data_IF_025954440980
#
_entry.id   IF_025954440980
#
_cell.length_a   1.000
_cell.length_b   1.000
_cell.length_c   1.000
_cell.angle_alpha   90.00
_cell.angle_beta   90.00
_cell.angle_gamma   90.00
#
_symmetry.space_group_name_H-M   'P 1'
#
loop_
_entity.id
_entity.type
_entity.pdbx_description
1 polymer ?
#
# COMPACT_ATOMS: atom_id res chain seq x y z
N UNK A 1 -6.76 14.09 9.46
CA UNK A 1 -7.66 13.47 8.69
C UNK A 1 -7.30 14.39 7.04
N UNK A 2 -6.39 13.59 6.46
CA UNK A 2 -5.98 14.57 5.45
C UNK A 2 -4.68 13.92 4.66
N UNK A 3 -4.46 13.07 5.35
CA UNK A 3 -2.78 11.76 4.82
C UNK A 3 -3.13 10.82 3.90
N UNK A 4 -4.61 10.55 4.02
CA UNK A 4 -5.37 9.50 2.90
C UNK A 4 -6.18 9.50 1.69
N UNK A 5 -6.05 10.91 1.18
CA UNK A 5 -6.55 11.31 0.71
C UNK A 5 -5.48 11.89 -0.49
N UNK A 6 -4.68 11.79 -0.31
CA UNK A 6 -3.43 12.55 -1.08
C UNK A 6 -2.97 13.99 -0.95
N UNK A 7 -4.51 14.49 0.08
CA UNK A 7 -3.82 16.17 -0.46
C UNK A 7 -2.84 17.16 1.15
N UNK A 8 -2.21 16.49 1.72
CA UNK A 8 -1.47 16.86 2.52
C UNK A 8 -0.02 16.12 2.16
N UNK A 9 0.27 15.60 0.75
CA UNK A 9 1.37 15.68 -0.19
C UNK A 9 2.68 14.60 0.51
N UNK A 10 2.12 13.98 1.68
CA UNK A 10 3.25 13.25 2.61
C UNK A 10 3.95 12.09 2.31
N UNK A 11 5.31 12.20 2.42
CA UNK A 11 6.15 10.98 1.88
C UNK A 11 6.00 10.15 2.96
N UNK A 12 5.55 9.01 2.04
CA UNK A 12 5.81 7.27 2.62
C UNK A 12 6.26 6.88 3.65
N UNK A 13 8.16 7.75 3.54
CA UNK A 13 8.98 7.80 4.58
C UNK A 13 8.86 8.18 5.49
N UNK A 14 7.67 8.90 6.29
CA UNK A 14 7.31 9.02 7.12
C UNK A 14 6.94 7.93 8.41
N UNK A 15 6.09 6.68 7.98
CA UNK A 15 5.52 5.66 8.33
C UNK A 15 6.31 4.29 7.71
N UNK A 16 7.17 3.73 6.81
CA UNK A 16 7.81 2.93 5.92
C UNK A 16 8.89 3.24 5.99
N UNK A 17 10.00 2.16 5.99
CA UNK A 17 11.37 2.32 5.59
C UNK A 17 11.55 2.17 3.84
N UNK A 18 12.51 2.69 4.07
CA UNK A 18 13.06 1.73 2.19
C UNK A 18 12.47 0.63 1.55
N UNK A 19 13.23 -0.67 2.05
CA UNK A 19 12.44 -1.86 2.14
C UNK A 19 11.31 -2.09 2.08
N UNK A 20 10.47 -1.65 2.96
CA UNK A 20 8.73 -1.71 3.01
C UNK A 20 8.05 -1.03 2.05
N UNK A 21 8.40 0.46 1.40
CA UNK A 21 7.97 0.93 0.35
C UNK A 21 8.47 0.31 -1.05
N UNK A 22 9.41 -0.18 -1.09
CA UNK A 22 10.17 -1.32 -2.28
C UNK A 22 8.74 -2.39 -1.87
N UNK A 23 8.29 -3.41 -1.43
CA UNK A 23 8.03 -4.26 -0.75
C UNK A 23 6.46 -3.83 -1.16
N UNK A 24 6.32 -2.53 -1.00
CA UNK A 24 4.67 -1.85 -0.99
C UNK A 24 4.38 -2.20 -2.65
N UNK A 25 5.29 -1.31 -3.39
CA UNK A 25 5.64 -1.32 -5.20
C UNK A 25 5.43 -2.42 -5.85
N UNK A 26 6.03 -3.40 -4.93
CA UNK A 26 5.98 -4.83 -5.60
C UNK A 26 4.73 -5.76 -5.07
N UNK A 27 4.44 -5.18 -4.44
CA UNK A 27 2.64 -6.11 -4.30
C UNK A 27 1.80 -5.87 -4.43
N UNK A 28 1.66 -4.06 -4.40
CA UNK A 28 0.57 -3.07 -5.00
C UNK A 28 0.43 -3.18 -6.36
N UNK A 29 1.54 -4.24 -7.68
CA UNK A 29 1.13 -4.31 -9.03
C UNK A 29 -0.05 -6.01 -8.37
N UNK A 30 -0.07 -6.43 -7.89
CA UNK A 30 -1.02 -7.75 -7.69
C UNK A 30 -2.55 -6.91 -7.37
N UNK A 31 -2.63 -5.80 -6.72
CA UNK A 31 -3.88 -5.12 -6.35
C UNK A 31 -4.39 -4.13 -7.12
N UNK A 32 -3.33 -3.48 -8.32
CA UNK A 32 -3.83 -2.84 -9.65
C UNK A 32 -5.16 -3.41 -10.22
N UNK A 33 -6.08 -3.06 -10.36
CA UNK A 33 -7.37 -3.53 -10.86
C UNK A 33 -6.82 -3.33 -12.73
N UNK A 34 -7.04 -4.41 -13.35
CA UNK A 34 -7.15 -4.17 -15.00
C UNK A 34 -7.37 -2.63 -15.41
N UNK A 35 -8.30 -2.03 -15.10
CA UNK A 35 -8.33 -0.84 -15.70
C UNK A 35 -7.71 0.63 -15.08
N UNK A 36 -8.01 1.44 -16.19
CA UNK A 36 -7.21 2.50 -15.86
C UNK A 36 -7.79 3.25 -14.15
N UNK A 37 -8.84 2.89 -14.50
CA UNK A 37 -9.89 3.75 -12.79
C UNK A 37 -9.92 2.88 -11.50
N UNK A 38 -9.27 1.34 -11.91
CA UNK A 38 -8.79 0.79 -10.69
C UNK A 38 -7.04 0.51 -10.02
N UNK A 39 -6.30 1.86 -11.13
CA UNK A 39 -5.10 1.72 -10.58
C UNK A 39 -4.90 2.92 -9.59
N UNK A 40 -3.45 2.59 -8.89
CA UNK A 40 -3.19 3.97 -7.48
C UNK A 40 -3.70 5.07 -8.35
N UNK A 41 -4.29 6.36 -7.69
CA UNK A 41 -4.05 7.65 -8.30
C UNK A 41 -2.98 8.18 -7.79
N UNK A 42 -2.42 7.85 -6.90
CA UNK A 42 -1.47 8.60 -5.82
C UNK A 42 -0.14 8.73 -6.75
N UNK A 43 0.59 9.87 -6.10
CA UNK A 43 1.82 9.79 -6.11
C UNK A 43 2.76 8.65 -5.39
N UNK A 44 3.54 7.83 -6.60
CA UNK A 44 4.81 6.48 -6.00
C UNK A 44 5.58 7.12 -5.03
N UNK A 45 5.17 6.08 -3.72
CA UNK A 45 6.15 6.50 -2.60
C UNK A 45 5.35 7.33 -1.72
N UNK A 46 4.68 7.96 -2.17
CA UNK A 46 3.31 9.11 -0.63
C UNK A 46 2.63 8.23 0.25
N UNK A 47 2.35 9.16 1.22
CA UNK A 47 1.73 8.36 2.15
C UNK A 47 0.46 7.66 2.23
N UNK A 48 -0.23 8.58 0.87
CA UNK A 48 -1.56 8.20 0.56
C UNK A 48 -1.67 7.25 -0.60
N UNK A 49 -0.49 6.85 -1.86
CA UNK A 49 -0.01 5.84 -2.10
C UNK A 49 -0.01 4.14 -1.07
N UNK A 50 1.09 4.32 -0.36
CA UNK A 50 0.91 3.50 0.28
C UNK A 50 -0.12 2.91 1.35
N UNK A 51 -1.04 3.74 1.48
CA UNK A 51 -2.11 4.00 2.04
C UNK A 51 -3.38 3.50 1.88
N UNK A 52 -3.23 3.59 0.21
CA UNK A 52 -4.04 2.93 -0.59
C UNK A 52 -4.20 1.57 -0.76
N UNK A 53 -2.63 1.11 -1.12
CA UNK A 53 -2.26 -0.42 -0.96
C UNK A 53 -2.70 -0.91 0.06
N UNK A 54 -1.96 -0.72 1.18
CA UNK A 54 -2.62 -0.93 2.91
C UNK A 54 -3.84 -1.39 2.55
N UNK A 55 -4.75 -0.60 2.03
CA UNK A 55 -6.55 -0.20 2.01
C UNK A 55 -6.88 -1.53 1.10
N UNK A 56 -6.13 -1.56 -0.33
CA UNK A 56 -6.98 -3.02 -1.30
C UNK A 56 -6.22 -4.08 -0.23
N UNK A 57 -4.63 -4.26 0.22
CA UNK A 57 -4.67 -5.95 1.09
C UNK A 57 -5.83 -5.66 2.56
N UNK A 58 -6.08 -5.23 2.82
CA UNK A 58 -6.99 -4.84 3.67
C UNK A 58 -8.54 -5.36 3.28
N UNK A 59 -8.84 -5.60 2.22
CA UNK A 59 -10.10 -5.72 1.36
C UNK A 59 -11.02 -4.56 1.38
N UNK A 60 -10.26 -3.39 0.82
CA UNK A 60 -11.28 -2.41 0.74
C UNK A 60 -11.23 -2.18 -1.13
N UNK A 61 -12.53 -2.00 -1.34
CA UNK A 61 -12.63 -2.66 -2.87
C UNK A 61 -12.28 -1.00 -3.39
N UNK A 62 -11.65 0.00 -2.90
CA UNK A 62 -11.28 0.68 -3.78
C UNK A 62 -11.54 1.75 -4.88
N UNK A 63 -13.69 1.65 -4.95
CA UNK A 63 -14.05 2.43 -5.94
C UNK A 63 -14.00 3.91 -5.16
N UNK A 64 -13.68 4.94 -6.58
CA UNK A 64 -13.28 6.31 -6.41
C UNK A 64 -14.56 7.33 -5.66
N UNK A 65 -15.99 6.05 -5.66
CA UNK A 65 -16.69 7.34 -4.71
C UNK A 65 -16.92 6.58 -3.84
N UNK A 66 -16.29 5.65 -3.10
CA UNK A 66 -16.05 5.21 -1.53
C UNK A 66 -15.21 5.89 -1.23
N UNK A 67 -15.34 6.91 0.07
CA UNK A 67 -13.98 7.15 0.95
C UNK A 67 -12.96 6.36 0.42
N UNK A 68 -12.06 7.03 1.54
CA UNK A 68 -10.66 6.16 2.16
C UNK A 68 -11.12 4.75 2.85
N UNK A 69 -10.49 3.99 3.18
CA UNK A 69 -10.73 2.87 3.51
C UNK A 69 -10.84 3.05 5.31
N UNK A 70 -11.59 2.33 5.77
CA UNK A 70 -12.01 2.61 7.79
C UNK A 70 -10.66 2.11 8.06
N UNK A 71 -10.55 2.43 9.63
CA UNK A 71 -9.38 2.41 10.03
C UNK A 71 -9.20 0.77 10.17
N UNK A 72 -10.51 -0.12 10.35
CA UNK A 72 -10.50 -1.12 10.94
C UNK A 72 -9.98 -1.92 9.52
N UNK A 73 -10.42 -1.47 8.53
CA UNK A 73 -9.65 -2.29 7.30
C UNK A 73 -8.21 -1.54 6.50
N UNK A 74 -7.67 -0.41 7.57
CA UNK A 74 -6.40 -0.08 7.11
C UNK A 74 -5.13 -1.09 8.41
N UNK A 75 -6.02 -1.39 10.12
CA UNK A 75 -5.75 -2.49 10.43
C UNK A 75 -4.65 -3.73 10.07
N UNK A 76 -6.20 -4.26 9.32
CA UNK A 76 -6.24 -5.38 8.62
C UNK A 76 -5.24 -5.40 7.51
N UNK A 77 -5.33 -4.53 7.03
CA UNK A 77 -3.97 -4.26 5.56
C UNK A 77 -2.41 -4.28 6.23
N UNK A 78 -2.50 -3.18 7.30
CA UNK A 78 -1.46 -3.76 8.02
C UNK A 78 -0.75 -5.17 8.65
N UNK A 79 -1.33 -5.59 9.30
CA UNK A 79 -1.29 -7.17 9.48
C UNK A 79 -0.84 -8.13 8.71
N UNK A 80 -1.65 -7.67 7.28
CA UNK A 80 -1.45 -8.87 6.35
C UNK A 80 -0.54 -8.30 5.51
N UNK A 81 0.00 -6.89 4.90
CA UNK A 81 0.98 -6.27 5.06
C UNK A 81 2.82 -7.30 5.76
N UNK A 82 2.81 -6.62 6.87
CA UNK A 82 3.44 -7.19 7.99
C UNK A 82 3.88 -9.08 7.35
N UNK A 83 2.89 -9.51 7.02
CA UNK A 83 3.23 -11.27 7.05
C UNK A 83 3.67 -11.06 4.70
N UNK A 84 3.18 -10.27 4.58
CA UNK A 84 3.75 -10.14 2.92
C UNK A 84 4.80 -9.88 2.86
N UNK A 85 5.56 -8.98 3.97
CA UNK A 85 6.77 -8.25 3.89
C UNK A 85 7.92 -9.39 4.19
N UNK A 86 7.65 -10.20 5.57
CA UNK A 86 8.68 -11.21 6.00
C UNK A 86 8.88 -12.51 4.69
N UNK A 87 7.67 -12.51 3.98
CA UNK A 87 7.77 -13.18 3.20
C UNK A 87 8.53 -12.98 2.28
N UNK A 88 8.82 -11.44 1.47
CA UNK A 88 9.59 -10.68 0.80
C UNK A 88 10.68 -10.51 1.38
N UNK A 89 11.19 -10.39 2.44
CA UNK A 89 12.66 -10.36 2.67
C UNK A 89 12.96 -11.96 2.79
N UNK A 90 12.16 -12.80 2.76
CA UNK A 90 12.56 -14.02 2.90
C UNK A 90 13.15 -14.76 1.75
N UNK A 91 12.51 -14.31 0.49
CA UNK A 91 12.73 -14.38 -0.84
C UNK A 91 13.98 -13.85 -1.48
N UNK A 92 14.23 -12.77 -0.13
CA UNK A 92 15.60 -11.61 -1.16
C UNK A 92 16.41 -12.72 -0.49
N UNK A 93 16.70 -12.75 0.82
CA UNK A 93 17.64 -13.85 1.82
C UNK A 93 17.65 -15.00 0.36
N UNK A 94 17.01 -15.41 0.26
CA UNK A 94 17.25 -16.80 -0.32
C UNK A 94 17.59 -16.82 -2.00
N UNK A 95 17.09 -15.58 -2.49
CA UNK A 95 18.08 -15.20 -3.52
C UNK A 95 19.34 -14.25 -4.29
N UNK A 96 20.32 -14.51 -2.49
CA UNK A 96 21.40 -14.37 -2.61
C UNK A 96 22.35 -15.11 -3.05
N UNK A 97 22.85 -15.73 -3.92
CA UNK A 97 24.09 -16.35 -4.65
C UNK A 97 25.39 -16.42 -3.41
#
# INVERSE_FOLDING_TARGET
>A
VGDRDGKAGKSGYLVFNEEELECLKEVGKEYEGKTKLSKNPFEKYSLAWAAWIIGRIGGWKGYRKAGPAGPITMKRGLQQFSILFKGWLLRKALEVP
#
